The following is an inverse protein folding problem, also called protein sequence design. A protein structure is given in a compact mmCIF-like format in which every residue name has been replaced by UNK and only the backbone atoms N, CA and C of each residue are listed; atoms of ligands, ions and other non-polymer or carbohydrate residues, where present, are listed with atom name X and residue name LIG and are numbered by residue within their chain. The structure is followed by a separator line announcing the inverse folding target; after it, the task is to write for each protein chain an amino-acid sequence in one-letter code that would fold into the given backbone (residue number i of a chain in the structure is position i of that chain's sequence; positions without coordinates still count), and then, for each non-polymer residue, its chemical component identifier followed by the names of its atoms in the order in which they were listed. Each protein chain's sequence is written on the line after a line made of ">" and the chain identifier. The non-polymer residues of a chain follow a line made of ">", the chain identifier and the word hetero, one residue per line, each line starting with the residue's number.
data_IF_707849100621
#
_entry.id   IF_707849100621
#
_cell.length_a   1.000
_cell.length_b   1.000
_cell.length_c   1.000
_cell.angle_alpha   90.00
_cell.angle_beta   90.00
_cell.angle_gamma   90.00
#
_symmetry.space_group_name_H-M   'P 1'
#
loop_
_entity.id
_entity.type
_entity.pdbx_description
1 polymer ?
#
# COMPACT_ATOMS: atom_id res chain seq x y z
N UNK A 1 -9.23 7.26 9.02
CA UNK A 1 -8.19 5.70 8.94
C UNK A 1 -9.12 5.11 8.05
N UNK A 2 -7.88 4.23 7.47
CA UNK A 2 -8.31 2.94 6.45
C UNK A 2 -8.50 2.15 7.27
N UNK A 3 -9.99 0.70 7.65
CA UNK A 3 -9.36 0.08 8.10
C UNK A 3 -8.56 -1.41 7.43
N UNK A 4 -8.46 -2.70 7.46
CA UNK A 4 -7.94 -3.49 6.89
C UNK A 4 -8.59 -4.10 6.05
N UNK A 5 -10.04 -4.27 5.44
CA UNK A 5 -10.65 -4.36 4.94
C UNK A 5 -11.19 -3.76 3.97
N UNK A 6 -10.77 -1.74 4.26
CA UNK A 6 -10.89 -1.02 2.92
C UNK A 6 -9.25 -0.65 2.20
N UNK A 7 -8.60 -1.26 2.62
CA UNK A 7 -7.30 -1.29 2.56
C UNK A 7 -6.75 -2.12 1.54
N UNK A 8 -7.43 -3.82 1.72
CA UNK A 8 -7.40 -5.47 0.85
C UNK A 8 -8.33 -4.94 -0.29
N UNK A 9 -9.31 -3.86 -0.06
CA UNK A 9 -10.45 -3.55 -1.21
C UNK A 9 -9.34 -2.80 -2.36
N UNK A 10 -8.96 -1.71 -1.98
CA UNK A 10 -8.57 -0.71 -2.70
C UNK A 10 -7.00 -1.27 -3.12
N UNK A 11 -6.34 -2.43 -2.55
CA UNK A 11 -5.22 -2.87 -3.41
C UNK A 11 -5.87 -4.11 -4.17
N UNK A 12 -6.87 -4.73 -3.89
CA UNK A 12 -7.46 -5.22 -5.09
C UNK A 12 -7.87 -4.59 -6.59
N UNK A 13 -8.22 -3.50 -6.23
CA UNK A 13 -8.84 -2.90 -7.16
C UNK A 13 -7.53 -2.48 -7.91
N UNK A 14 -6.66 -1.81 -7.31
CA UNK A 14 -5.14 -1.36 -7.93
C UNK A 14 -4.69 -2.88 -8.88
N UNK A 15 -4.66 -3.52 -8.08
CA UNK A 15 -4.32 -5.27 -8.86
C UNK A 15 -5.49 -5.52 -10.48
N UNK A 16 -6.31 -5.67 -10.31
CA UNK A 16 -7.53 -5.41 -11.18
C UNK A 16 -7.42 -4.13 -12.13
N UNK A 17 -6.92 -3.60 -11.92
CA UNK A 17 -6.71 -2.42 -12.98
C UNK A 17 -5.54 -2.35 -13.90
N UNK A 18 -4.66 -2.85 -13.30
CA UNK A 18 -3.21 -3.09 -13.82
C UNK A 18 -3.79 -4.19 -15.30
N UNK A 19 -4.55 -5.05 -14.61
CA UNK A 19 -5.18 -6.19 -15.86
C UNK A 19 -6.19 -5.65 -16.98
N UNK A 20 -6.81 -4.62 -16.51
CA UNK A 20 -7.54 -3.78 -17.43
C UNK A 20 -7.05 -2.99 -18.18
N UNK A 21 -5.52 -2.40 -17.62
CA UNK A 21 -4.79 -1.55 -18.64
C UNK A 21 -3.60 -2.71 -19.50
N UNK A 22 -3.17 -3.88 -19.46
CA UNK A 22 -2.43 -4.95 -20.08
C UNK A 22 -3.95 -5.10 -21.06
N UNK A 23 -4.89 -5.28 -20.48
CA UNK A 23 -6.29 -5.91 -21.68
C UNK A 23 -6.55 -4.56 -22.80
N UNK A 24 -6.58 -3.44 -22.15
CA UNK A 24 -6.93 -2.19 -22.93
C UNK A 24 -5.27 -1.97 -24.44
N UNK A 25 -4.25 -2.78 -23.77
CA UNK A 25 -2.98 -1.93 -24.37
C UNK A 25 -2.61 -3.13 -25.15
N UNK A 26 -3.05 -4.15 -24.84
CA UNK A 26 -1.81 -5.71 -25.53
C UNK A 26 -2.16 -5.64 -26.72
N UNK A 27 -1.23 -6.45 -27.30
CA UNK A 27 -1.52 -7.42 -28.82
C UNK A 27 -1.75 -8.51 -28.24
N UNK A 28 -2.54 -9.14 -29.51
CA UNK A 28 -2.74 -10.61 -29.25
C UNK A 28 -2.23 -11.60 -28.86
N UNK A 29 -0.85 -11.31 -28.49
CA UNK A 29 -0.22 -12.70 -28.27
C UNK A 29 0.99 -11.56 -26.98
N UNK A 30 0.75 -10.54 -26.06
CA UNK A 30 1.22 -10.27 -25.19
C UNK A 30 1.73 -11.03 -24.04
N UNK A 31 2.18 -11.07 -22.96
CA UNK A 31 2.17 -11.79 -22.09
C UNK A 31 2.02 -10.69 -20.41
N UNK A 32 0.73 -11.13 -20.28
CA UNK A 32 0.34 -10.64 -18.75
C UNK A 32 1.46 -10.33 -17.89
N UNK A 33 2.09 -11.56 -17.31
CA UNK A 33 2.84 -12.20 -16.50
C UNK A 33 4.50 -11.05 -16.85
N UNK A 34 4.97 -10.67 -18.11
CA UNK A 34 5.91 -9.85 -18.45
C UNK A 34 5.62 -8.71 -17.92
N UNK A 35 4.42 -7.90 -18.80
CA UNK A 35 3.80 -6.71 -18.24
C UNK A 35 3.66 -6.29 -16.99
N UNK A 36 3.22 -7.05 -16.01
CA UNK A 36 3.54 -7.02 -14.76
C UNK A 36 4.46 -7.19 -14.09
N UNK A 37 5.88 -7.64 -14.32
CA UNK A 37 6.76 -7.83 -14.21
C UNK A 37 7.61 -6.40 -14.63
N UNK A 38 7.43 -5.76 -15.93
CA UNK A 38 7.52 -4.63 -15.92
C UNK A 38 7.00 -3.34 -15.55
N UNK A 39 5.63 -3.48 -14.90
CA UNK A 39 4.91 -2.52 -14.39
C UNK A 39 6.23 -2.22 -13.01
N UNK A 40 5.70 -3.60 -12.12
CA UNK A 40 6.76 -3.79 -10.81
C UNK A 40 7.86 -3.28 -10.66
N UNK A 41 8.67 -3.33 -12.17
CA UNK A 41 10.18 -3.24 -12.36
C UNK A 41 10.30 -1.85 -12.29
N UNK A 42 9.46 -0.89 -12.54
CA UNK A 42 9.71 0.69 -12.87
C UNK A 42 8.79 1.57 -11.53
N UNK A 43 7.70 0.75 -10.98
CA UNK A 43 7.00 1.57 -9.66
C UNK A 43 7.04 0.28 -8.41
N UNK A 44 7.68 0.20 -7.83
CA UNK A 44 8.32 -0.30 -6.40
C UNK A 44 6.52 -0.53 -5.89
N UNK A 45 5.82 0.55 -5.59
CA UNK A 45 4.51 0.60 -4.85
C UNK A 45 3.68 -0.15 -5.75
N UNK A 46 3.60 -0.35 -6.95
CA UNK A 46 2.93 -1.64 -7.71
C UNK A 46 3.58 -3.14 -7.67
N UNK A 47 4.72 -3.31 -7.18
CA UNK A 47 5.06 -4.21 -7.07
C UNK A 47 4.89 -4.80 -5.21
N UNK A 48 4.93 -3.94 -4.54
CA UNK A 48 3.90 -3.84 -2.94
C UNK A 48 2.97 -5.04 -2.87
N UNK A 49 2.16 -4.00 -3.99
CA UNK A 49 0.38 -4.21 -4.01
C UNK A 49 0.04 -5.70 -4.18
N UNK A 50 1.04 -6.12 -5.73
CA UNK A 50 1.03 -7.18 -6.42
C UNK A 50 1.49 -8.23 -5.13
N UNK A 51 2.38 -7.92 -4.12
CA UNK A 51 3.02 -8.98 -3.64
C UNK A 51 1.63 -9.25 -2.69
N UNK A 52 1.28 -7.77 -1.63
CA UNK A 52 0.25 -8.38 -0.99
C UNK A 52 -1.21 -9.17 -1.36
N UNK A 53 -1.39 -8.65 -2.66
CA UNK A 53 -2.81 -9.67 -3.32
C UNK A 53 -2.56 -10.81 -3.03
N UNK A 54 -1.00 -11.04 -3.67
CA UNK A 54 -0.76 -12.90 -3.45
C UNK A 54 -0.46 -13.40 -2.65
N UNK A 55 -0.43 -12.58 -1.55
CA UNK A 55 -0.49 -13.26 -0.13
C UNK A 55 1.08 -12.88 0.52
N UNK A 56 2.01 -12.51 -0.42
CA UNK A 56 3.82 -12.79 -0.10
C UNK A 56 4.09 -12.09 0.80
N UNK A 57 3.41 -10.46 1.14
CA UNK A 57 3.40 -9.74 2.38
C UNK A 57 2.18 -9.71 3.14
N UNK A 58 2.13 -9.28 4.22
CA UNK A 58 0.91 -9.56 5.10
C UNK A 58 1.03 -8.30 5.46
N UNK A 59 -0.09 -7.58 5.51
CA UNK A 59 -1.55 -6.74 6.32
C UNK A 59 -1.60 -6.61 7.79
N UNK A 60 -0.56 -5.70 8.29
CA UNK A 60 -1.01 -5.47 9.85
C UNK A 60 -1.39 -4.32 10.29
N UNK A 61 -2.11 -4.17 11.78
CA UNK A 61 -2.22 -3.17 12.27
C UNK A 61 -1.71 -3.27 13.61
N UNK A 62 -0.48 -1.99 13.72
CA UNK A 62 0.65 -1.84 14.87
C UNK A 62 0.62 -0.48 15.33
N UNK A 63 1.11 -0.20 16.68
CA UNK A 63 1.27 0.54 17.02
C UNK A 63 2.47 1.62 16.71
N UNK A 64 2.74 2.30 16.14
CA UNK A 64 3.34 3.35 15.47
C UNK A 64 3.98 4.17 16.69
N UNK A 65 4.83 4.87 16.75
CA UNK A 65 5.55 5.83 17.24
C UNK A 65 5.58 7.59 16.26
N UNK A 66 4.87 8.34 16.60
CA UNK A 66 4.74 9.66 16.12
C UNK A 66 5.98 10.48 16.99
N UNK A 67 7.04 10.51 16.53
CA UNK A 67 7.72 11.75 16.74
C UNK A 67 7.21 12.99 16.65
N UNK A 68 7.03 13.61 17.83
CA UNK A 68 7.06 14.95 18.42
C UNK A 68 6.92 16.25 17.18
N UNK A 69 8.48 15.89 16.26
CA UNK A 69 8.03 17.01 15.10
C UNK A 69 7.45 16.76 14.04
N UNK A 70 6.61 15.85 13.94
CA UNK A 70 5.58 15.32 12.77
C UNK A 70 3.77 15.57 13.46
N UNK A 71 3.60 16.14 14.48
CA UNK A 71 2.98 16.16 15.49
C UNK A 71 1.86 17.22 14.68
N UNK A 72 1.90 18.42 14.07
CA UNK A 72 1.89 19.02 13.38
C UNK A 72 0.95 18.20 12.10
N UNK A 73 1.36 17.84 11.39
CA UNK A 73 1.03 16.41 10.70
C UNK A 73 -0.04 15.81 10.85
N UNK A 74 -0.52 15.33 11.89
CA UNK A 74 -1.87 14.72 12.52
C UNK A 74 -2.78 15.35 11.99
N UNK A 75 -3.93 14.70 11.91
CA UNK A 75 -5.36 14.52 12.07
C UNK A 75 -5.35 14.66 12.96
N UNK A 76 -6.70 15.56 13.74
CA UNK A 76 -7.20 15.79 15.34
C UNK A 76 -7.04 14.95 16.24
N UNK A 77 -7.68 13.58 15.49
CA UNK A 77 -8.35 12.32 16.28
C UNK A 77 -6.91 11.45 16.16
N UNK A 78 -6.14 11.25 15.34
CA UNK A 78 -4.47 11.06 15.40
C UNK A 78 -3.60 11.37 16.55
N UNK A 79 -3.59 12.51 16.57
CA UNK A 79 -2.98 13.59 17.11
C UNK A 79 -3.44 13.37 18.93
N UNK A 80 -5.24 13.81 19.08
CA UNK A 80 -5.70 13.43 20.57
C UNK A 80 -5.02 11.85 21.12
N UNK A 81 -5.53 10.72 19.81
CA UNK A 81 -4.34 9.72 20.61
C UNK A 81 -3.22 9.28 20.50
N UNK A 82 -2.30 10.34 19.88
CA UNK A 82 -1.10 10.26 20.59
C UNK A 82 -0.22 10.44 21.97
N UNK A 83 -1.45 11.54 21.83
CA UNK A 83 -0.96 12.19 24.12
C UNK A 83 -1.78 11.06 24.90
N UNK A 84 -2.56 10.70 24.61
CA UNK A 84 -2.82 9.34 25.66
C UNK A 84 -1.90 7.55 25.06
N UNK A 85 -1.79 7.69 24.77
CA UNK A 85 -0.83 6.25 23.63
C UNK A 85 0.61 6.39 23.69
N UNK A 86 1.11 7.17 24.97
CA UNK A 86 3.01 7.40 24.79
C UNK A 86 3.34 7.87 23.94
N UNK A 87 2.75 8.33 23.01
CA UNK A 87 3.23 9.21 21.39
C UNK A 87 2.87 8.10 19.98
N UNK A 88 2.22 7.19 20.53
CA UNK A 88 1.99 6.14 19.87
C UNK A 88 0.46 6.48 19.03
N UNK A 89 0.25 5.67 17.58
CA UNK A 89 -0.94 5.45 16.92
C UNK A 89 -0.67 4.53 15.92
N UNK A 90 -2.30 3.66 15.88
CA UNK A 90 -2.41 2.79 14.84
C UNK A 90 -2.22 3.01 13.83
N UNK A 91 -1.59 2.28 12.95
CA UNK A 91 -0.99 2.29 11.73
C UNK A 91 -1.36 1.28 11.05
N UNK A 92 -1.94 0.90 10.03
CA UNK A 92 -2.08 -0.50 9.56
C UNK A 92 -0.58 -0.09 8.33
N UNK A 93 0.03 -1.56 8.38
CA UNK A 93 1.59 -1.91 7.91
C UNK A 93 1.71 -2.75 6.77
N UNK A 94 2.53 -2.80 5.61
CA UNK A 94 2.57 -3.59 5.25
C UNK A 94 3.91 -4.33 5.58
N UNK A 95 4.01 -5.80 5.54
CA UNK A 95 5.37 -6.03 6.33
C UNK A 95 5.57 -7.29 5.48
N UNK A 96 7.00 -7.02 4.95
CA UNK A 96 7.70 -8.22 4.05
C UNK A 96 8.31 -8.83 4.73
N UNK A 97 8.80 -10.42 4.34
CA UNK A 97 9.14 -11.40 4.43
C UNK A 97 10.72 -11.18 5.28
N UNK A 98 11.37 -9.72 5.02
CA UNK A 98 12.41 -9.63 5.65
C UNK A 98 12.70 -8.48 6.92
N UNK A 99 10.83 -8.76 7.74
CA UNK A 99 10.85 -7.71 8.22
C UNK A 99 10.51 -6.20 7.87
N UNK A 100 10.71 -5.75 6.66
CA UNK A 100 10.23 -4.63 6.28
C UNK A 100 9.30 -4.21 6.56
N UNK A 101 8.92 -3.02 6.75
CA UNK A 101 7.67 -2.00 7.16
C UNK A 101 7.44 -0.66 6.22
N UNK A 102 6.10 -1.09 5.46
CA UNK A 102 6.02 0.21 4.60
C UNK A 102 4.45 0.46 5.31
N UNK A 103 4.52 2.02 5.17
CA UNK A 103 2.46 2.57 5.25
C UNK A 103 1.78 2.43 4.16
N UNK A 104 0.79 1.54 4.78
CA UNK A 104 -0.13 1.17 3.64
C UNK A 104 -0.56 2.27 2.71
N UNK A 105 -0.91 3.34 3.12
CA UNK A 105 -1.45 4.61 2.66
C UNK A 105 -0.82 5.77 1.74
N UNK A 106 0.50 5.53 2.24
CA UNK A 106 1.44 5.60 0.85
C UNK A 106 1.88 4.90 -0.12
N UNK A 107 2.05 3.49 0.09
CA UNK A 107 1.88 2.62 -0.99
C UNK A 107 0.90 2.50 -1.51
N UNK A 108 -0.47 2.53 -1.05
CA UNK A 108 -1.62 2.54 -2.11
C UNK A 108 -1.96 3.82 -3.01
N UNK A 109 -1.25 5.05 -2.56
CA UNK A 109 -1.10 6.52 -3.12
C UNK A 109 -0.23 6.52 -4.52
N UNK A 110 1.01 5.88 -3.56
CA UNK A 110 1.89 5.80 -5.13
C UNK A 110 1.37 4.54 -6.03
N UNK A 111 0.70 3.68 -6.06
CA UNK A 111 0.05 2.79 -6.41
C UNK A 111 -0.92 3.15 -7.61
N UNK A 112 -1.65 3.85 -7.11
CA UNK A 112 -2.98 5.14 -7.67
C UNK A 112 -1.96 5.52 -8.42
N UNK A 113 -1.03 6.38 -8.32
CA UNK A 113 -0.31 7.32 -8.99
C UNK A 113 0.23 7.15 -10.54
N UNK A 114 1.21 5.73 -10.34
CA UNK A 114 1.13 4.79 -11.33
C UNK A 114 0.76 4.15 -12.19
N UNK A 115 -0.58 4.31 -11.91
CA UNK A 115 -1.69 3.70 -12.90
C UNK A 115 -2.50 4.96 -13.80
N UNK A 116 -2.42 6.25 -13.17
CA UNK A 116 -3.00 7.52 -14.34
C UNK A 116 -2.19 7.78 -15.18
#
# INVERSE_FOLDING_TARGET
>A
MLSRKKAMLAAHLVDAYADRLFSARAEPAADVLEFRAGLASVHPALATIFDLVAGRVELITEAVEVPLAEYSKLGVEDFMVSLYNGHTVQRLRIVGPDGSRQDVHEVLAGAVEALM
#
